data_IF_750485761800
#
_entry.id   IF_750485761800
#
_cell.length_a   1.000
_cell.length_b   1.000
_cell.length_c   1.000
_cell.angle_alpha   90.00
_cell.angle_beta   90.00
_cell.angle_gamma   90.00
#
_symmetry.space_group_name_H-M   'P 1'
#
loop_
_entity.id
_entity.type
_entity.pdbx_description
1 polymer ?
#
# COMPACT_ATOMS: atom_id res chain seq x y z
N UNK A 1 8.04 15.02 -10.22
CA UNK A 1 8.60 13.69 -10.40
C UNK A 1 9.98 13.74 -10.84
N UNK A 2 10.78 12.90 -10.67
CA UNK A 2 12.38 12.67 -11.16
C UNK A 2 12.58 12.77 -12.51
N UNK A 3 13.84 13.05 -13.30
CA UNK A 3 14.20 12.83 -14.52
C UNK A 3 13.82 11.46 -15.03
N UNK A 4 14.37 10.37 -14.34
CA UNK A 4 14.69 9.27 -14.18
C UNK A 4 13.16 8.19 -14.03
N UNK A 5 11.95 9.05 -13.44
CA UNK A 5 10.87 8.27 -13.08
C UNK A 5 10.60 6.99 -13.76
N UNK A 6 10.15 5.73 -13.61
CA UNK A 6 9.72 4.46 -14.48
C UNK A 6 8.48 5.19 -14.95
N UNK A 7 7.42 5.99 -14.83
CA UNK A 7 6.14 6.22 -15.06
C UNK A 7 5.84 7.62 -15.52
N UNK A 8 5.61 8.20 -16.65
CA UNK A 8 5.18 9.70 -16.96
C UNK A 8 3.96 9.89 -15.85
N UNK A 9 3.67 11.49 -15.85
CA UNK A 9 2.36 12.02 -15.23
C UNK A 9 1.32 11.09 -16.45
N UNK A 10 0.97 11.05 -17.58
CA UNK A 10 -0.25 10.64 -18.43
C UNK A 10 -0.16 8.96 -17.97
N UNK A 11 0.66 8.59 -17.48
CA UNK A 11 0.47 7.22 -17.20
C UNK A 11 -0.30 6.64 -15.55
N UNK A 12 -0.18 7.72 -14.79
CA UNK A 12 -0.83 8.15 -13.57
C UNK A 12 -2.37 8.21 -13.54
N UNK A 13 -3.37 7.73 -12.57
CA UNK A 13 -4.60 8.08 -12.59
C UNK A 13 -4.69 8.06 -10.85
N UNK A 14 -5.64 9.12 -10.49
CA UNK A 14 -6.28 9.38 -8.71
C UNK A 14 -7.60 8.30 -8.71
N UNK A 15 -7.35 7.54 -7.91
CA UNK A 15 -8.70 6.73 -7.70
C UNK A 15 -9.47 7.54 -6.21
N UNK A 16 -10.61 7.48 -6.47
CA UNK A 16 -11.31 8.93 -4.99
C UNK A 16 -11.95 7.48 -4.79
N UNK A 17 -12.46 7.12 -3.46
CA UNK A 17 -12.96 6.26 -2.94
C UNK A 17 -13.30 7.05 -1.60
N UNK A 18 -14.57 6.25 -0.89
CA UNK A 18 -14.84 6.38 0.58
C UNK A 18 -14.47 5.22 1.17
N UNK A 19 -14.47 5.22 2.46
CA UNK A 19 -13.86 4.14 3.60
C UNK A 19 -14.28 4.31 4.65
N UNK A 20 -14.38 3.47 5.79
CA UNK A 20 -14.64 3.55 6.77
C UNK A 20 -13.17 3.49 8.01
N UNK A 21 -13.47 4.56 8.66
CA UNK A 21 -12.52 5.37 9.52
C UNK A 21 -12.45 4.49 10.75
N UNK A 22 -11.64 4.81 11.85
CA UNK A 22 -11.70 3.98 13.20
C UNK A 22 -12.71 4.14 14.19
N UNK A 23 -13.25 5.38 14.09
CA UNK A 23 -14.34 5.74 14.57
C UNK A 23 -15.72 5.17 14.20
N UNK A 24 -15.60 4.52 13.04
CA UNK A 24 -16.83 4.22 12.27
C UNK A 24 -17.46 5.15 11.63
N UNK A 25 -17.22 5.89 11.18
CA UNK A 25 -17.55 7.21 10.42
C UNK A 25 -17.14 6.66 8.96
N UNK A 26 -18.27 6.64 7.94
CA UNK A 26 -18.05 6.70 6.10
C UNK A 26 -17.33 8.06 5.79
N UNK A 27 -16.24 8.27 5.61
CA UNK A 27 -15.64 9.10 5.00
C UNK A 27 -15.27 8.95 3.54
N UNK A 28 -15.28 10.34 2.23
CA UNK A 28 -15.42 10.28 0.85
C UNK A 28 -14.41 10.95 0.27
N UNK A 29 -13.52 11.19 1.06
CA UNK A 29 -12.38 12.08 0.82
C UNK A 29 -11.39 10.88 0.81
N UNK A 30 -11.22 9.78 0.63
CA UNK A 30 -10.02 8.98 -0.22
C UNK A 30 -9.35 9.23 -1.44
N UNK A 31 -8.15 9.69 -1.37
CA UNK A 31 -7.43 9.33 -2.63
C UNK A 31 -6.24 8.66 -2.68
N UNK A 32 -6.13 8.29 -3.95
CA UNK A 32 -4.22 7.76 -3.80
C UNK A 32 -4.36 7.70 -5.27
N UNK A 33 -2.94 7.80 -5.93
CA UNK A 33 -2.30 8.02 -7.10
C UNK A 33 -1.90 6.29 -7.53
N UNK A 34 -2.21 5.89 -8.83
CA UNK A 34 -1.86 4.80 -8.91
C UNK A 34 -1.32 4.52 -10.71
N UNK A 35 -0.78 3.83 -11.16
CA UNK A 35 -0.32 3.35 -12.26
C UNK A 35 -2.25 3.44 -13.07
N UNK A 36 -2.30 3.85 -13.88
CA UNK A 36 -3.52 3.60 -14.85
C UNK A 36 -4.39 2.65 -15.06
N UNK A 37 -3.16 1.61 -15.56
CA UNK A 37 -3.21 -0.16 -15.92
C UNK A 37 -3.88 -0.90 -15.09
N UNK A 38 -3.52 -0.22 -13.40
CA UNK A 38 -4.15 -0.89 -12.15
C UNK A 38 -5.52 -0.19 -11.18
N UNK A 39 -6.08 0.88 -11.49
CA UNK A 39 -6.70 2.18 -11.21
C UNK A 39 -8.46 1.33 -10.75
N UNK A 40 -8.48 0.45 -11.93
CA UNK A 40 -10.17 -0.48 -11.39
C UNK A 40 -10.13 -1.24 -10.80
N UNK A 41 -8.84 -1.93 -10.34
CA UNK A 41 -8.64 -3.36 -9.80
C UNK A 41 -8.73 -2.45 -8.28
N UNK A 42 -7.83 -1.38 -7.72
CA UNK A 42 -7.60 -0.63 -7.20
C UNK A 42 -8.81 0.07 -6.28
N UNK A 43 -9.92 0.40 -7.26
CA UNK A 43 -10.94 0.90 -6.75
C UNK A 43 -11.83 -0.19 -6.48
N UNK A 44 -12.42 -0.97 -7.13
CA UNK A 44 -12.39 -2.80 -6.47
C UNK A 44 -11.84 -3.28 -5.07
N UNK A 45 -10.59 -3.13 -4.79
CA UNK A 45 -9.94 -3.21 -3.40
C UNK A 45 -10.61 -2.33 -2.28
N UNK A 46 -10.56 -0.82 -2.80
CA UNK A 46 -11.21 -0.24 -1.36
C UNK A 46 -12.98 -0.44 -1.45
N UNK A 47 -13.57 -0.49 -2.40
CA UNK A 47 -14.87 -1.13 -2.64
C UNK A 47 -15.28 -1.88 -1.65
N UNK A 48 -14.35 -3.20 -1.85
CA UNK A 48 -14.52 -4.39 -0.82
C UNK A 48 -13.94 -4.12 0.62
N UNK A 49 -12.75 -3.13 0.80
CA UNK A 49 -12.80 -2.68 2.12
C UNK A 49 -13.70 -1.87 2.80
N UNK A 50 -14.11 -1.54 2.34
CA UNK A 50 -15.76 -0.53 2.96
C UNK A 50 -17.03 -1.65 3.10
N UNK A 51 -17.04 -2.39 2.47
CA UNK A 51 -18.08 -3.70 2.16
C UNK A 51 -17.82 -4.26 3.43
N UNK A 52 -16.68 -4.84 3.57
CA UNK A 52 -15.98 -5.87 5.07
C UNK A 52 -16.03 -4.85 6.06
N UNK A 53 -16.18 -3.46 6.34
CA UNK A 53 -15.85 -3.07 7.13
C UNK A 53 -14.92 -2.79 7.53
N UNK A 54 -13.72 -2.62 6.62
CA UNK A 54 -12.05 -2.62 6.84
C UNK A 54 -11.84 -0.85 7.37
N UNK A 55 -11.04 -0.67 8.65
CA UNK A 55 -10.86 0.57 9.33
C UNK A 55 -9.83 0.79 8.40
N UNK A 56 -10.07 2.06 7.81
CA UNK A 56 -8.66 2.85 7.59
C UNK A 56 -8.49 4.34 8.04
N UNK A 57 -7.00 5.04 8.23
CA UNK A 57 -7.10 6.03 9.02
C UNK A 57 -7.22 7.22 8.00
N UNK A 58 -6.86 6.76 6.95
CA UNK A 58 -7.08 7.91 6.12
C UNK A 58 -6.25 7.89 4.79
N UNK A 59 -6.51 8.25 3.66
CA UNK A 59 -6.03 8.18 2.63
C UNK A 59 -5.61 9.40 1.63
N UNK A 60 -4.56 9.86 1.87
CA UNK A 60 -4.18 11.06 0.79
C UNK A 60 -2.95 10.75 -0.42
N UNK A 61 -3.03 12.04 -1.31
CA UNK A 61 -1.84 11.94 -2.15
C UNK A 61 -0.43 12.06 -1.30
N UNK A 62 0.53 11.54 -1.81
CA UNK A 62 1.96 12.08 -1.28
C UNK A 62 2.27 13.02 -1.38
N UNK A 63 2.10 13.72 -2.40
CA UNK A 63 1.92 15.47 -2.63
C UNK A 63 1.54 16.74 -1.40
N UNK A 64 1.33 15.76 -0.35
CA UNK A 64 0.25 16.46 0.53
C UNK A 64 1.57 16.68 1.70
N UNK A 65 2.23 15.07 1.87
CA UNK A 65 3.87 14.81 2.44
C UNK A 65 4.83 15.51 1.67
N UNK A 66 5.00 16.38 0.33
CA UNK A 66 5.68 16.65 0.00
C UNK A 66 6.67 15.31 -0.62
N UNK A 67 6.42 13.86 -0.76
CA UNK A 67 6.95 12.98 -1.00
C UNK A 67 7.67 12.31 0.49
N UNK A 68 7.33 12.69 1.26
CA UNK A 68 8.14 12.95 2.83
C UNK A 68 7.39 11.30 3.02
N UNK A 69 7.81 10.08 2.62
CA UNK A 69 7.25 8.26 3.42
C UNK A 69 7.39 8.60 4.65
N UNK A 70 8.40 9.12 5.43
CA UNK A 70 8.46 8.59 7.23
C UNK A 70 6.67 9.64 7.66
N UNK A 71 6.91 10.94 7.44
CA UNK A 71 5.83 11.74 7.18
C UNK A 71 3.94 11.07 7.10
N UNK A 72 4.24 10.71 5.97
CA UNK A 72 2.88 10.06 5.53
C UNK A 72 2.89 9.03 6.73
N UNK A 73 3.62 7.95 6.81
CA UNK A 73 3.48 7.10 7.83
C UNK A 73 3.51 7.34 9.27
N UNK A 74 3.97 8.39 9.70
CA UNK A 74 3.67 8.71 11.04
C UNK A 74 2.29 9.60 11.06
N UNK A 75 1.57 10.15 9.96
CA UNK A 75 0.26 10.63 9.84
C UNK A 75 -0.84 9.30 9.57
N UNK A 76 -0.39 8.32 9.83
CA UNK A 76 -1.29 6.78 9.72
C UNK A 76 -1.92 7.25 7.88
N UNK A 77 -0.88 7.39 7.20
CA UNK A 77 -1.96 7.87 5.72
C UNK A 77 -1.65 6.45 4.95
N UNK A 78 -2.51 5.53 4.73
CA UNK A 78 -2.46 5.01 3.39
C UNK A 78 -2.29 5.52 2.08
N UNK A 79 -1.25 5.32 1.42
CA UNK A 79 -0.84 5.98 0.06
C UNK A 79 -0.02 4.76 -1.14
N UNK A 80 -0.02 4.83 -2.05
CA UNK A 80 0.18 4.43 -3.43
C UNK A 80 1.55 5.26 -4.06
N UNK A 81 1.47 5.95 -4.79
CA UNK A 81 2.56 6.45 -5.88
C UNK A 81 3.60 7.18 -4.51
N UNK A 82 4.39 7.09 -4.84
CA UNK A 82 5.80 8.16 -4.58
C UNK A 82 7.16 7.75 -5.16
N UNK A 83 7.36 8.68 -5.94
CA UNK A 83 8.75 8.54 -6.93
C UNK A 83 9.41 8.40 -5.80
N UNK A 84 10.27 7.11 -5.59
CA UNK A 84 11.26 7.39 -4.74
C UNK A 84 12.17 6.03 -5.02
N UNK A 85 13.41 5.72 -4.64
CA UNK A 85 13.85 4.78 -4.82
C UNK A 85 13.72 3.60 -3.37
N UNK A 86 14.57 2.35 -3.91
CA UNK A 86 13.82 1.38 -2.33
C UNK A 86 15.00 1.74 -1.42
N UNK A 87 14.21 1.68 -0.41
CA UNK A 87 14.90 1.91 0.82
C UNK A 87 16.55 1.28 1.07
N UNK A 88 17.63 2.15 0.52
CA UNK A 88 19.29 1.34 0.67
C UNK A 88 19.51 1.11 -0.44
N UNK A 89 18.57 1.07 -1.63
CA UNK A 89 18.52 0.22 -2.68
C UNK A 89 18.99 1.42 -4.05
N UNK A 90 19.10 1.30 -5.45
CA UNK A 90 19.30 2.25 -6.16
C UNK A 90 18.24 2.12 -6.95
N UNK A 91 17.91 0.78 -7.32
CA UNK A 91 16.15 0.45 -8.21
C UNK A 91 15.33 1.21 -7.80
N UNK A 92 14.01 1.98 -8.63
CA UNK A 92 13.01 2.34 -8.48
C UNK A 92 12.09 1.67 -7.56
N UNK A 93 11.61 2.40 -6.50
CA UNK A 93 10.36 1.52 -5.41
C UNK A 93 8.96 1.15 -6.47
N UNK A 94 8.44 0.32 -6.04
CA UNK A 94 6.95 -0.20 -6.92
C UNK A 94 6.40 1.00 -6.85
N UNK A 95 6.27 2.13 -5.60
CA UNK A 95 5.53 3.11 -5.20
C UNK A 95 5.72 4.08 -6.45
N UNK A 96 7.32 4.09 -7.15
CA UNK A 96 7.49 5.09 -8.13
C UNK A 96 7.07 4.79 -9.64
N UNK A 97 6.41 2.97 -9.28
CA UNK A 97 5.98 2.75 -10.45
C UNK A 97 4.20 2.54 -10.64
N UNK A 98 3.67 3.23 -8.86
CA UNK A 98 2.51 3.21 -8.88
C UNK A 98 1.59 2.04 -8.73
N UNK A 99 2.07 1.04 -8.42
CA UNK A 99 1.87 -0.65 -8.19
C UNK A 99 1.83 -1.16 -7.08
N UNK A 100 2.39 -0.21 -5.99
CA UNK A 100 2.41 -0.60 -4.74
C UNK A 100 1.61 0.46 -3.63
N UNK A 101 0.53 -0.15 -2.88
CA UNK A 101 -0.40 0.39 -1.72
C UNK A 101 0.00 -0.12 -0.56
N UNK A 102 0.57 1.07 0.33
CA UNK A 102 0.80 0.79 1.19
C UNK A 102 -0.60 1.38 2.65
N UNK A 103 -1.22 0.07 3.63
CA UNK A 103 -2.10 0.48 4.39
C UNK A 103 -2.11 0.25 5.69
N UNK A 104 -2.36 1.69 6.11
CA UNK A 104 -2.78 1.94 7.95
C UNK A 104 -1.34 1.38 8.54
N UNK A 105 -0.01 2.87 8.34
CA UNK A 105 1.01 2.20 8.61
C UNK A 105 1.50 2.04 10.19
N UNK A 106 0.61 2.80 10.87
CA UNK A 106 0.61 2.59 12.34
C UNK A 106 0.23 1.23 12.59
N UNK A 107 -0.35 0.41 11.81
CA UNK A 107 -1.46 -0.75 12.82
C UNK A 107 -0.44 -2.04 11.90
N UNK A 108 0.47 -1.37 10.67
CA UNK A 108 0.59 -2.17 9.66
C UNK A 108 2.59 -1.85 9.78
N UNK A 109 3.13 -2.09 10.37
CA UNK A 109 4.52 -1.00 10.65
C UNK A 109 5.23 -1.76 9.92
N UNK A 110 6.14 -1.02 9.31
CA UNK A 110 7.34 -1.45 8.46
C UNK A 110 8.65 -1.75 9.48
N UNK A 111 9.67 -2.84 9.56
CA UNK A 111 10.17 -3.07 10.39
C UNK A 111 11.36 -3.59 9.77
N UNK A 112 12.64 -2.93 10.66
CA UNK A 112 13.88 -3.01 10.07
C UNK A 112 14.39 -3.47 11.31
N UNK A 113 15.70 -4.31 11.08
CA UNK A 113 16.32 -4.78 12.10
C UNK A 113 17.96 -4.35 12.00
N UNK A 114 17.88 -3.88 13.00
CA UNK A 114 19.97 -3.98 13.11
C UNK A 114 20.67 -4.68 13.04
N UNK A 115 21.83 -4.79 13.06
CA UNK A 115 23.11 -5.92 13.09
C UNK A 115 23.48 -7.01 14.46
N UNK A 116 22.69 -6.15 15.59
CA UNK A 116 22.61 -6.62 16.63
C UNK A 116 21.16 -7.41 16.93
N UNK A 117 20.10 -7.68 16.10
CA UNK A 117 18.74 -7.79 16.04
C UNK A 117 17.47 -7.31 16.59
N UNK A 118 18.10 -6.24 17.05
CA UNK A 118 16.95 -5.20 17.33
C UNK A 118 15.96 -4.34 16.00
N UNK A 119 14.57 -4.77 16.52
CA UNK A 119 13.56 -4.16 15.93
C UNK A 119 13.54 -2.56 15.86
N UNK A 120 13.25 -2.10 14.76
CA UNK A 120 13.32 -0.53 14.54
C UNK A 120 11.95 -0.54 13.69
N UNK A 121 10.78 0.07 14.03
CA UNK A 121 9.57 0.17 13.72
C UNK A 121 9.03 1.52 12.99
N UNK A 122 8.85 1.63 12.20
CA UNK A 122 8.62 2.81 10.95
C UNK A 122 6.91 2.70 10.95
N UNK A 123 5.87 3.61 11.39
CA UNK A 123 6.05 4.49 12.70
C UNK A 123 6.67 4.36 13.64
N UNK A 124 7.59 4.69 15.02
CA UNK A 124 7.57 4.47 16.12
C UNK A 124 6.25 3.46 17.04
N UNK A 125 5.22 4.57 16.85
CA UNK A 125 4.25 3.94 17.36
C UNK A 125 4.00 2.32 16.75
N UNK A 126 3.96 1.98 15.77
CA UNK A 126 3.86 0.57 15.35
C UNK A 126 4.14 -0.78 16.53
N UNK A 127 5.43 -0.34 16.83
CA UNK A 127 6.02 -1.38 17.98
C UNK A 127 4.85 -1.95 18.93
N UNK A 128 3.65 -1.02 19.23
CA UNK A 128 2.34 -1.65 19.69
C UNK A 128 1.65 -2.59 19.14
N UNK A 129 1.76 -2.88 17.66
CA UNK A 129 1.21 -3.85 17.03
C UNK A 129 2.00 -5.19 16.55
N UNK A 130 3.40 -5.35 17.12
CA UNK A 130 4.03 -6.43 16.81
C UNK A 130 3.51 -7.76 17.24
N UNK A 131 2.76 -7.65 17.89
CA UNK A 131 1.59 -8.61 17.89
C UNK A 131 0.66 -9.02 16.92
N UNK A 132 0.83 -9.68 16.18
CA UNK A 132 0.04 -9.32 15.16
C UNK A 132 -1.56 -9.98 15.12
N UNK A 133 -1.98 -10.81 16.55
CA UNK A 133 -3.54 -11.25 16.27
C UNK A 133 -4.09 -10.19 16.62
N UNK A 134 -5.10 -9.81 15.56
CA UNK A 134 -6.08 -9.17 15.62
C UNK A 134 -7.21 -9.71 17.14
N UNK A 135 -7.57 -10.64 17.65
CA UNK A 135 -8.38 -10.69 18.47
C UNK A 135 -7.32 -11.35 19.74
N UNK A 136 -7.74 -10.61 20.78
CA UNK A 136 -7.14 -11.26 21.99
C UNK A 136 -7.93 -11.24 23.10
N UNK A 137 -7.23 -12.45 24.04
CA UNK A 137 -8.50 -12.87 25.07
C UNK A 137 -8.61 -11.11 26.44
N UNK A 138 -9.63 -10.69 26.75
CA UNK A 138 -9.79 -9.30 27.25
C UNK A 138 -9.30 -8.20 26.55
N UNK A 139 -9.32 -8.23 25.74
CA UNK A 139 -8.92 -7.49 24.49
C UNK A 139 -9.58 -6.59 23.43
N UNK A 140 -9.65 -5.40 23.29
CA UNK A 140 -10.90 -5.07 22.36
C UNK A 140 -10.10 -5.47 21.16
N UNK A 141 -10.52 -5.97 20.06
CA UNK A 141 -9.89 -6.59 18.83
C UNK A 141 -9.28 -5.29 17.94
N UNK A 142 -8.68 -5.71 17.74
CA UNK A 142 -7.64 -4.39 16.45
C UNK A 142 -8.26 -4.72 15.09
N UNK A 143 -8.39 -3.18 14.74
CA UNK A 143 -8.59 -3.12 13.34
C UNK A 143 -7.86 -2.55 12.81
N UNK A 144 -7.96 -2.87 11.25
CA UNK A 144 -6.99 -2.05 10.24
C UNK A 144 -6.08 -2.92 10.15
N UNK A 145 -5.65 -4.35 10.81
CA UNK A 145 -4.76 -4.91 10.78
C UNK A 145 -4.93 -5.70 9.22
N UNK A 146 -3.81 -5.77 8.04
CA UNK A 146 -3.19 -6.17 6.67
C UNK A 146 -3.64 -7.36 6.50
N UNK A 147 -3.65 -8.33 7.90
CA UNK A 147 -3.79 -9.92 7.49
C UNK A 147 -5.13 -10.11 7.35
N UNK A 148 -6.10 -9.20 7.41
CA UNK A 148 -7.48 -9.15 7.25
C UNK A 148 -7.64 -9.05 5.71
N UNK A 149 -7.41 -8.41 5.23
CA UNK A 149 -7.43 -7.88 3.76
C UNK A 149 -6.26 -8.84 2.82
N UNK A 150 -5.48 -9.61 3.04
CA UNK A 150 -4.64 -9.74 2.23
C UNK A 150 -5.32 -10.58 1.24
N UNK A 151 -6.28 -11.56 0.98
CA UNK A 151 -6.73 -12.09 0.14
C UNK A 151 -7.54 -11.20 -0.78
N UNK A 152 -8.21 -10.35 -0.23
CA UNK A 152 -8.85 -9.23 -1.24
C UNK A 152 -7.80 -8.47 -2.03
N UNK A 153 -5.99 -7.91 -1.92
CA UNK A 153 -5.44 -7.60 -2.47
C UNK A 153 -4.82 -8.44 -3.83
N UNK A 154 -4.82 -9.85 -2.87
CA UNK A 154 -4.19 -10.74 -4.14
C UNK A 154 -5.45 -11.01 -5.09
N UNK A 155 -6.76 -10.97 -4.54
CA UNK A 155 -7.63 -11.57 -5.47
C UNK A 155 -7.82 -10.20 -6.64
N UNK A 156 -7.51 -8.79 -6.42
CA UNK A 156 -7.19 -8.23 -7.26
C UNK A 156 -5.43 -7.94 -8.00
N UNK A 157 -4.83 -9.12 -8.25
CA UNK A 157 -3.66 -9.03 -8.59
C UNK A 157 -2.26 -8.22 -7.89
N UNK A 158 -2.35 -7.52 -6.58
CA UNK A 158 -1.64 -6.96 -5.24
C UNK A 158 -1.14 -8.66 -4.66
N UNK A 159 -0.46 -9.28 -5.04
CA UNK A 159 0.15 -10.85 -4.81
C UNK A 159 1.41 -10.36 -4.00
N UNK A 160 2.14 -9.78 -3.87
CA UNK A 160 3.00 -9.54 -3.17
C UNK A 160 2.70 -8.94 -1.73
N UNK A 161 2.64 -9.39 -0.64
CA UNK A 161 2.75 -8.89 0.91
C UNK A 161 3.86 -8.47 1.45
N UNK A 162 3.88 -7.63 1.99
CA UNK A 162 5.48 -7.26 2.84
C UNK A 162 5.66 -8.21 4.48
N UNK A 163 3.94 -8.64 4.65
CA UNK A 163 4.11 -9.31 5.89
C UNK A 163 4.84 -10.75 5.56
N UNK A 164 4.95 -11.13 4.35
CA UNK A 164 5.79 -12.33 4.10
C UNK A 164 7.09 -12.41 3.60
N UNK A 165 7.75 -10.99 3.87
CA UNK A 165 9.39 -11.12 4.17
C UNK A 165 9.90 -11.10 5.34
N UNK A 166 11.30 -11.74 5.58
CA UNK A 166 11.93 -11.88 6.67
C UNK A 166 12.56 -10.82 7.00
N UNK A 167 13.69 -10.11 6.35
CA UNK A 167 14.11 -8.99 6.54
C UNK A 167 14.04 -7.57 4.98
N UNK A 168 13.87 -6.17 5.10
CA UNK A 168 12.70 -6.51 6.48
C UNK A 168 11.31 -6.68 6.34
N UNK A 169 10.24 -6.95 7.15
CA UNK A 169 9.38 -6.87 7.14
C UNK A 169 8.47 -6.07 6.90
N UNK A 170 7.30 -5.64 6.19
CA UNK A 170 6.49 -4.89 5.67
C UNK A 170 5.13 -5.17 6.01
N UNK A 171 4.63 -5.18 6.55
CA UNK A 171 3.02 -5.52 6.69
C UNK A 171 1.77 -4.67 6.25
N UNK A 172 2.59 -3.30 5.98
CA UNK A 172 1.38 -2.27 5.42
C UNK A 172 1.27 -2.44 3.91
N UNK A 173 2.53 -2.70 2.95
CA UNK A 173 3.08 -2.80 2.11
C UNK A 173 2.74 -3.93 1.23
N UNK A 174 1.73 -4.06 0.18
CA UNK A 174 0.87 -4.94 -1.24
C UNK A 174 1.01 -4.47 -2.62
N UNK A 175 2.00 -5.25 -2.91
CA UNK A 175 2.04 -4.80 -4.56
C UNK A 175 2.02 -5.88 -5.60
N UNK A 176 2.11 -5.67 -6.67
CA UNK A 176 2.20 -6.44 -8.09
C UNK A 176 3.82 -6.72 -7.82
N UNK A 177 4.01 -8.21 -8.86
CA UNK A 177 5.21 -8.41 -8.84
C UNK A 177 6.20 -7.45 -10.03
N UNK A 178 7.69 -7.15 -9.79
CA UNK A 178 8.47 -6.07 -10.54
C UNK A 178 8.22 -6.80 -12.27
N UNK A 179 8.33 -7.47 -12.82
CA UNK A 179 8.58 -8.00 -14.14
C UNK A 179 7.02 -7.71 -14.55
N UNK A 180 5.79 -7.56 -13.92
CA UNK A 180 4.01 -6.77 -13.97
C UNK A 180 4.47 -5.73 -14.52
N UNK A 181 5.28 -5.11 -13.51
CA UNK A 181 5.63 -3.55 -13.14
C UNK A 181 5.90 -2.54 -14.31
N UNK A 182 7.11 -3.64 -14.71
CA UNK A 182 7.95 -3.24 -15.93
C UNK A 182 7.46 -3.18 -17.58
N UNK A 183 6.74 -4.47 -17.41
CA UNK A 183 5.69 -4.88 -18.32
C UNK A 183 4.40 -3.99 -18.62
N UNK A 184 3.72 -3.51 -17.64
CA UNK A 184 2.66 -2.61 -17.59
C UNK A 184 2.95 -0.59 -18.28
N UNK A 185 4.30 -0.59 -17.72
CA UNK A 185 4.62 0.69 -17.88
C UNK A 185 5.46 0.78 -19.36
N UNK A 186 5.54 0.02 -20.07
CA UNK A 186 5.82 -0.31 -21.38
C UNK A 186 5.75 -0.55 -22.38
N UNK A 187 3.34 -0.43 -21.99
CA UNK A 187 2.59 -1.22 -22.75
C UNK A 187 1.60 -0.20 -23.14
N UNK A 188 0.91 0.48 -23.49
CA UNK A 188 -0.29 1.53 -23.99
C UNK A 188 -1.63 1.10 -22.83
N UNK A 189 -1.84 1.96 -22.16
CA UNK A 189 -2.81 1.48 -21.30
C UNK A 189 -4.12 0.23 -21.25
N UNK A 190 -4.83 0.63 -22.45
CA UNK A 190 -5.60 -0.23 -22.84
C UNK A 190 -4.98 -2.21 -22.48
N UNK A 191 -3.89 -2.12 -22.95
CA UNK A 191 -3.47 -3.43 -23.37
C UNK A 191 -2.44 -3.64 -21.99
N UNK A 192 -2.26 -2.57 -21.10
CA UNK A 192 -1.37 -3.35 -19.80
C UNK A 192 -2.90 -3.73 -19.11
N UNK A 193 -4.16 -3.30 -18.75
CA UNK A 193 -4.73 -3.41 -18.20
C UNK A 193 -5.18 -4.55 -18.73
N UNK A 194 -5.04 -5.54 -19.32
CA UNK A 194 -5.11 -6.98 -19.86
C UNK A 194 -4.26 -7.89 -19.38
N UNK A 195 -2.87 -7.50 -19.10
CA UNK A 195 -1.69 -7.53 -18.54
C UNK A 195 -2.14 -8.61 -16.99
N UNK A 196 -2.76 -7.21 -16.55
CA UNK A 196 -3.33 -7.15 -14.74
C UNK A 196 -4.44 -8.86 -14.61
N UNK A 197 -5.58 -8.71 -15.55
CA UNK A 197 -6.46 -9.77 -15.60
C UNK A 197 -6.06 -10.92 -15.55
N UNK A 198 -4.87 -11.20 -16.58
CA UNK A 198 -4.43 -12.83 -17.05
C UNK A 198 -3.90 -13.03 -15.82
N UNK A 199 -3.51 -12.93 -14.70
CA UNK A 199 -2.64 -12.96 -13.32
C UNK A 199 -3.99 -13.74 -12.42
N UNK A 200 -4.60 -13.95 -12.55
CA UNK A 200 -6.56 -14.39 -12.05
C UNK A 200 -6.46 -15.38 -12.44
N UNK A 201 -5.79 -16.44 -13.47
CA UNK A 201 -6.13 -17.64 -14.10
C UNK A 201 -4.75 -18.28 -13.80
#
# INVERSE_FOLDING_TARGET
>A
MQKDAPVSCAQLRIVHFSYLDFDGQVRNDGQIMVLAAVAEQVQAIFDTLLQRKFAIAGARLMDHYRGDDAASMRDNNTSAFNDRRITNGKAPSLHAYGVAIDINPLQNPYIQFEADGKAIYSPPGGSKYANRLSVRPGKAARQGMAEDVVAVFAHHGFLGWGGNWDAPIDYQHFQVNRALAQRMVALPVAEARNAVSYTHL
#
